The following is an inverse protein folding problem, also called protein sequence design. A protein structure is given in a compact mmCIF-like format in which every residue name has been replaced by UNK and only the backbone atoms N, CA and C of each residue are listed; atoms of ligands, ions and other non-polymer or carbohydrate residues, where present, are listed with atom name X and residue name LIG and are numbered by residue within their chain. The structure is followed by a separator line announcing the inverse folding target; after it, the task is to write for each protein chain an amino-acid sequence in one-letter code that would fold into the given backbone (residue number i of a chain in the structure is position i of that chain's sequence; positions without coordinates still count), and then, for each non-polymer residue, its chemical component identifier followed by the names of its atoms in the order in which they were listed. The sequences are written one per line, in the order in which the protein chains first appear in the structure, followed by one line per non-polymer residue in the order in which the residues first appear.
data_IF_520039387417
#
_entry.id   IF_520039387417
#
_cell.length_a   1.000
_cell.length_b   1.000
_cell.length_c   1.000
_cell.angle_alpha   90.00
_cell.angle_beta   90.00
_cell.angle_gamma   90.00
#
_symmetry.space_group_name_H-M   'P 1'
#
loop_
_entity.id
_entity.type
_entity.pdbx_description
1 polymer ?
#
# COMPACT_ATOMS: atom_id res chain seq x y z
N UNK A 1 5.03 -24.74 7.51
CA UNK A 1 5.38 -23.49 6.90
C UNK A 1 5.12 -22.40 8.61
N UNK A 2 6.09 -21.41 8.32
CA UNK A 2 6.59 -20.60 9.07
C UNK A 2 4.83 -19.57 9.03
N UNK A 3 4.66 -19.84 10.85
CA UNK A 3 3.38 -18.78 11.10
C UNK A 3 3.06 -17.77 11.13
N UNK A 4 2.13 -16.84 10.41
CA UNK A 4 1.94 -15.58 10.01
C UNK A 4 2.52 -14.82 11.01
N UNK A 5 3.03 -14.77 12.64
CA UNK A 5 3.18 -13.60 13.35
C UNK A 5 4.81 -13.73 13.28
N UNK A 6 5.33 -15.28 13.10
CA UNK A 6 6.82 -14.99 12.82
C UNK A 6 7.76 -14.53 11.79
N UNK A 7 6.16 -14.42 10.62
CA UNK A 7 6.85 -13.58 9.59
C UNK A 7 7.12 -11.98 9.30
N UNK A 8 5.95 -11.59 10.56
CA UNK A 8 5.62 -10.39 11.03
C UNK A 8 6.89 -9.90 12.18
N UNK A 9 7.61 -10.74 12.82
CA UNK A 9 8.04 -10.40 14.05
C UNK A 9 9.94 -10.36 13.18
N UNK A 10 10.27 -11.02 12.12
CA UNK A 10 11.24 -11.32 11.51
C UNK A 10 11.53 -9.63 10.64
N UNK A 11 10.11 -9.63 9.86
CA UNK A 11 10.18 -7.92 9.13
C UNK A 11 10.09 -6.88 10.41
N UNK A 12 9.69 -6.90 11.06
CA UNK A 12 10.10 -5.65 11.98
C UNK A 12 11.56 -5.69 12.76
N UNK A 13 12.31 -6.74 12.70
CA UNK A 13 13.22 -6.98 13.43
C UNK A 13 14.17 -6.49 12.31
N UNK A 14 14.57 -6.66 11.13
CA UNK A 14 15.25 -6.12 10.33
C UNK A 14 14.87 -4.72 10.20
N UNK A 15 13.47 -4.33 9.92
CA UNK A 15 13.55 -3.07 10.19
C UNK A 15 13.83 -2.28 11.41
N UNK A 16 14.26 -2.50 12.22
CA UNK A 16 14.48 -1.92 13.59
C UNK A 16 15.95 -2.00 13.40
N UNK A 17 16.67 -2.88 12.74
CA UNK A 17 18.32 -3.36 13.01
C UNK A 17 18.85 -2.43 11.75
N UNK A 18 18.31 -2.37 10.56
CA UNK A 18 18.68 -1.47 9.44
C UNK A 18 18.21 -0.37 9.07
N UNK A 19 17.58 0.29 9.48
CA UNK A 19 16.21 1.19 9.27
C UNK A 19 16.16 2.37 10.03
N UNK A 20 16.22 3.76 9.94
CA UNK A 20 15.68 4.72 10.74
C UNK A 20 13.84 4.96 10.25
N UNK A 21 13.85 4.78 8.89
CA UNK A 21 12.67 4.69 8.44
C UNK A 21 12.09 3.98 7.52
N UNK A 22 10.91 3.67 7.21
CA UNK A 22 10.44 2.55 6.19
C UNK A 22 9.21 3.30 5.23
N UNK A 23 8.95 3.20 4.38
CA UNK A 23 7.79 3.92 3.22
C UNK A 23 7.71 2.45 2.58
N UNK A 24 6.00 1.96 2.65
CA UNK A 24 5.48 0.66 2.68
C UNK A 24 4.53 1.20 1.38
N UNK A 25 4.99 0.55 0.36
CA UNK A 25 4.38 1.38 -1.13
C UNK A 25 3.29 -0.20 -1.39
N UNK A 26 2.13 -0.15 -1.80
CA UNK A 26 1.05 -1.05 -1.65
C UNK A 26 0.39 -0.99 -2.87
N UNK A 27 0.74 -1.58 -4.01
CA UNK A 27 0.04 -1.47 -5.44
C UNK A 27 -1.28 -2.17 -5.81
N UNK A 28 -2.06 -2.00 -5.97
CA UNK A 28 -3.13 -2.83 -6.88
C UNK A 28 -4.29 -3.70 -5.59
N UNK A 29 -4.35 -2.74 -4.07
CA UNK A 29 -4.06 -3.48 -2.75
C UNK A 29 -5.53 -3.49 -2.60
N UNK A 30 -6.25 -3.10 -3.70
CA UNK A 30 -7.98 -4.24 -3.99
C UNK A 30 -7.93 -5.52 -3.93
N UNK A 31 -7.08 -5.57 -5.02
CA UNK A 31 -6.48 -7.27 -5.38
C UNK A 31 -6.39 -8.21 -4.11
N UNK A 32 -6.03 -7.89 -2.74
CA UNK A 32 -5.64 -8.18 -1.79
C UNK A 32 -7.12 -8.57 -1.18
N UNK A 33 -8.09 -8.94 -1.68
CA UNK A 33 -9.69 -9.65 -0.74
C UNK A 33 -9.43 -10.85 0.22
N UNK A 34 -8.56 -11.45 0.00
CA UNK A 34 -8.37 -12.70 0.50
C UNK A 34 -9.49 -13.78 0.54
N UNK A 35 -10.24 -13.93 1.92
CA UNK A 35 -10.70 -15.52 1.79
C UNK A 35 -12.39 -15.07 2.08
N UNK A 36 -13.37 -15.28 1.12
CA UNK A 36 -14.61 -15.07 0.71
C UNK A 36 -15.65 -15.01 2.41
N UNK A 37 -15.32 -16.00 3.52
CA UNK A 37 -15.92 -16.40 4.26
C UNK A 37 -15.77 -14.89 5.83
N UNK A 38 -14.88 -14.12 5.62
CA UNK A 38 -14.72 -12.97 6.15
C UNK A 38 -15.64 -11.73 5.90
N UNK A 39 -16.09 -11.17 6.95
CA UNK A 39 -16.56 -9.98 6.31
C UNK A 39 -15.58 -9.03 6.35
N UNK A 40 -14.00 -8.70 6.53
CA UNK A 40 -13.16 -7.84 5.81
C UNK A 40 -12.44 -7.99 4.95
N UNK A 41 -11.70 -7.76 4.20
CA UNK A 41 -10.79 -7.95 3.13
C UNK A 41 -9.48 -8.03 3.82
N UNK A 42 -8.71 -9.16 3.19
CA UNK A 42 -7.36 -9.33 3.57
C UNK A 42 -6.51 -8.17 3.92
N UNK A 43 -6.79 -7.19 3.05
CA UNK A 43 -6.02 -5.88 2.97
C UNK A 43 -6.70 -4.65 4.40
N UNK A 44 -7.90 -4.99 4.75
CA UNK A 44 -7.97 -3.83 5.63
C UNK A 44 -6.66 -4.64 7.11
N UNK A 45 -6.96 -5.80 7.47
CA UNK A 45 -5.97 -6.53 8.11
C UNK A 45 -4.35 -6.20 7.99
N UNK A 46 -3.98 -5.98 6.50
CA UNK A 46 -2.37 -5.59 6.17
C UNK A 46 -2.57 -4.03 6.56
N UNK A 47 -3.34 -3.38 5.83
CA UNK A 47 -3.25 -2.14 6.39
C UNK A 47 -3.24 -1.60 8.35
N UNK A 48 -4.31 -2.22 8.78
CA UNK A 48 -4.21 -2.68 10.52
C UNK A 48 -2.49 -2.72 11.09
N UNK A 49 -2.04 -3.91 10.60
CA UNK A 49 -0.74 -4.35 10.52
C UNK A 49 0.37 -3.23 10.61
N UNK A 50 0.36 -2.72 9.15
CA UNK A 50 1.39 -1.59 9.09
C UNK A 50 1.29 -0.29 9.65
N UNK A 51 0.15 0.10 10.01
CA UNK A 51 -0.58 1.27 10.35
C UNK A 51 0.48 1.00 11.79
N UNK A 52 -0.06 0.06 12.63
CA UNK A 52 -0.23 0.22 13.97
C UNK A 52 1.12 -0.76 14.57
N UNK A 53 1.92 -0.45 13.60
CA UNK A 53 3.60 -1.47 13.74
C UNK A 53 4.18 -0.23 14.73
N UNK A 54 3.98 0.64 13.86
CA UNK A 54 4.96 2.09 14.27
C UNK A 54 4.39 2.72 16.09
N UNK A 55 2.92 1.92 16.31
CA UNK A 55 2.23 2.81 17.66
C UNK A 55 2.18 1.55 19.05
N UNK A 56 3.09 0.46 18.86
CA UNK A 56 2.65 -0.68 19.81
C UNK A 56 4.46 -1.02 20.32
N UNK A 57 5.35 -0.04 19.96
CA UNK A 57 6.60 -0.41 20.76
C UNK A 57 7.63 -1.85 19.74
N UNK A 58 6.63 -2.16 19.05
CA UNK A 58 7.21 -3.27 17.92
C UNK A 58 8.67 -2.79 17.16
N UNK A 59 8.48 -1.49 16.96
CA UNK A 59 8.88 -0.66 15.95
C UNK A 59 9.92 0.60 16.51
N UNK A 60 10.71 0.88 16.55
CA UNK A 60 11.51 2.05 16.95
C UNK A 60 11.91 3.35 15.44
N UNK A 61 11.37 2.65 14.38
CA UNK A 61 11.95 3.25 12.89
C UNK A 61 10.64 3.70 12.45
N UNK A 62 10.30 4.99 12.11
CA UNK A 62 8.81 5.85 11.54
C UNK A 62 8.56 4.82 10.11
N UNK A 63 7.65 4.82 10.17
CA UNK A 63 6.71 4.23 9.11
C UNK A 63 5.73 4.86 8.58
N UNK A 64 5.72 4.86 7.01
CA UNK A 64 4.65 5.60 6.50
C UNK A 64 4.45 4.37 5.25
N UNK A 65 3.15 4.41 5.06
CA UNK A 65 2.39 3.77 3.86
C UNK A 65 1.41 4.30 3.04
N UNK A 66 1.82 4.04 1.94
CA UNK A 66 1.31 4.72 0.30
C UNK A 66 0.29 3.33 -0.06
N UNK A 67 -1.05 3.56 0.00
CA UNK A 67 -2.03 2.75 -0.79
C UNK A 67 -2.32 3.05 -1.91
N UNK A 68 -2.34 1.81 -3.14
CA UNK A 68 -2.57 2.32 -4.40
C UNK A 68 -3.47 1.52 -4.74
N UNK A 69 -5.16 1.88 -5.51
CA UNK A 69 -6.31 0.66 -5.40
C UNK A 69 -6.39 2.06 -6.61
N UNK A 70 -7.10 1.58 -8.02
CA UNK A 70 -7.92 1.48 -8.97
C UNK A 70 -9.28 1.54 -8.17
N UNK A 71 -10.05 1.03 -7.31
CA UNK A 71 -11.15 1.03 -6.66
C UNK A 71 -11.52 2.04 -5.74
N UNK A 72 -11.60 3.49 -6.03
CA UNK A 72 -12.10 4.35 -5.20
C UNK A 72 -13.16 4.43 -3.99
N UNK A 73 -13.85 3.27 -4.13
CA UNK A 73 -14.63 3.17 -2.74
C UNK A 73 -14.07 1.60 -1.89
N UNK A 74 -12.51 1.43 -2.38
CA UNK A 74 -11.60 0.63 -1.58
C UNK A 74 -11.73 0.77 0.31
N UNK A 75 -11.66 2.06 0.43
CA UNK A 75 -11.61 2.45 1.71
C UNK A 75 -13.21 2.46 2.83
N UNK A 76 -14.09 2.08 1.99
CA UNK A 76 -15.47 2.12 2.72
C UNK A 76 -15.77 0.08 3.27
N UNK A 77 -14.48 -0.65 2.52
CA UNK A 77 -14.98 -1.68 3.02
C UNK A 77 -13.46 -2.19 4.56
N UNK A 78 -12.80 -1.17 4.33
CA UNK A 78 -11.61 -1.62 4.89
C UNK A 78 -12.27 -0.87 7.23
N UNK A 79 -12.20 -2.25 7.53
CA UNK A 79 -12.53 -1.77 8.93
C UNK A 79 -12.24 -0.68 9.75
N UNK A 80 -13.26 -0.22 10.35
CA UNK A 80 -13.02 0.88 11.39
C UNK A 80 -11.57 0.79 11.92
N UNK A 81 -11.21 0.12 12.70
CA UNK A 81 -9.90 0.13 13.26
C UNK A 81 -8.73 0.31 12.67
N UNK A 82 -9.36 -0.90 11.21
CA UNK A 82 -7.86 -0.18 10.62
C UNK A 82 -7.73 1.15 9.55
N UNK A 83 -8.99 1.48 9.30
CA UNK A 83 -9.17 3.41 9.27
C UNK A 83 -8.16 3.87 10.19
N UNK A 84 -8.82 4.11 11.51
CA UNK A 84 -8.45 4.52 12.28
C UNK A 84 -6.80 4.62 13.08
N UNK A 85 -6.48 3.62 12.21
CA UNK A 85 -5.06 3.52 12.64
C UNK A 85 -4.29 4.19 11.63
N UNK A 86 -4.54 3.64 10.42
CA UNK A 86 -4.04 4.10 9.19
C UNK A 86 -4.16 5.58 8.59
N UNK A 87 -5.02 6.32 9.07
CA UNK A 87 -5.38 7.67 9.00
C UNK A 87 -5.13 8.08 7.88
N UNK A 88 -5.77 7.78 6.67
CA UNK A 88 -5.21 8.23 5.41
C UNK A 88 -5.46 9.52 5.11
N UNK A 89 -4.59 10.06 4.29
CA UNK A 89 -4.54 11.10 3.63
C UNK A 89 -5.13 10.54 2.04
N UNK A 90 -6.63 11.16 1.27
CA UNK A 90 -6.72 10.85 0.02
C UNK A 90 -5.95 11.38 -0.58
N UNK A 91 -5.63 10.77 -1.61
CA UNK A 91 -4.73 11.74 -2.83
C UNK A 91 -5.41 10.92 -4.38
N UNK A 92 -6.75 11.65 -4.65
CA UNK A 92 -7.27 11.45 -6.41
C UNK A 92 -6.04 11.10 -7.69
N UNK A 93 -6.15 11.03 -8.42
CA UNK A 93 -5.77 10.87 -9.95
C UNK A 93 -6.87 10.81 -10.47
N UNK A 94 -6.98 12.31 -11.45
CA UNK A 94 -7.57 12.49 -12.46
C UNK A 94 -7.64 11.38 -13.52
N UNK A 95 -8.54 11.24 -14.59
CA UNK A 95 -7.99 10.98 -15.69
C UNK A 95 -7.40 11.90 -16.58
N UNK A 96 -6.27 11.81 -17.48
CA UNK A 96 -5.96 12.39 -18.63
C UNK A 96 -6.79 13.10 -19.45
N UNK A 97 -6.10 14.41 -19.50
CA UNK A 97 -7.42 15.19 -20.91
C UNK A 97 -5.97 15.00 -22.46
N UNK A 98 -6.50 15.26 -23.00
CA UNK A 98 -6.26 14.86 -24.31
C UNK A 98 -4.68 15.40 -24.86
N UNK A 99 -4.62 16.65 -24.25
CA UNK A 99 -3.39 17.33 -24.21
C UNK A 99 -2.09 16.52 -23.12
N UNK A 100 -2.50 16.08 -22.04
CA UNK A 100 -2.06 15.46 -20.98
C UNK A 100 -1.52 14.06 -22.05
N UNK A 101 -2.77 13.54 -22.56
CA UNK A 101 -2.17 12.37 -23.29
C UNK A 101 -1.17 12.63 -24.12
N UNK A 102 -1.37 13.58 -25.34
CA UNK A 102 -0.52 13.98 -26.38
C UNK A 102 0.79 14.11 -25.67
N UNK A 103 1.28 15.01 -24.90
CA UNK A 103 2.77 14.63 -24.24
C UNK A 103 3.17 13.51 -23.32
N UNK A 104 2.17 12.74 -22.80
CA UNK A 104 3.03 11.05 -22.78
C UNK A 104 3.53 10.71 -23.79
N UNK A 105 2.51 11.02 -24.93
CA UNK A 105 2.95 10.25 -26.20
C UNK A 105 4.09 10.61 -26.63
N UNK A 106 4.17 11.49 -26.87
CA UNK A 106 5.57 12.71 -27.85
C UNK A 106 6.52 12.23 -26.57
N UNK A 107 6.59 12.16 -25.20
CA UNK A 107 8.19 11.72 -24.42
C UNK A 107 8.20 10.27 -24.62
N UNK A 108 7.19 9.36 -24.87
CA UNK A 108 7.38 7.80 -24.96
C UNK A 108 8.00 7.51 -26.40
N UNK A 109 7.98 8.58 -27.39
CA UNK A 109 8.33 8.54 -28.82
C UNK A 109 9.44 7.54 -28.84
N UNK A 110 10.32 7.74 -28.08
CA UNK A 110 12.19 6.59 -27.99
C UNK A 110 11.38 5.39 -27.76
N UNK A 111 10.28 5.06 -26.82
CA UNK A 111 9.67 3.55 -26.75
C UNK A 111 8.84 2.94 -27.82
N UNK A 112 9.00 3.65 -29.02
CA UNK A 112 8.52 3.18 -30.59
C UNK A 112 9.57 3.24 -31.56
N UNK A 113 11.21 3.21 -30.93
CA UNK A 113 11.82 2.80 -32.11
C UNK A 113 12.11 1.56 -32.07
N UNK A 114 12.48 0.70 -33.05
CA UNK A 114 12.68 -1.23 -33.11
C UNK A 114 13.96 -1.52 -32.98
N UNK A 115 15.04 -0.69 -31.68
CA UNK A 115 16.18 -0.70 -31.48
C UNK A 115 15.89 -0.34 -29.84
N UNK A 116 15.01 -0.73 -28.66
CA UNK A 116 14.81 -0.40 -28.02
C UNK A 116 14.32 -1.95 -27.08
#
# INVERSE_FOLDING_TARGET
GVATKEKWDELYRIVNDHFDSVVFVLDELDMLVGRRDKQEPAYSRLLYQLSRAGTNDDLNAYISVVAISNDTKMMESVGSRAVSSFTPEDVHFDDYDANQLQAILRRRQDAFNDDV
#
